data_IF_620691522690
#
_entry.id   IF_620691522690
#
_cell.length_a   1.000
_cell.length_b   1.000
_cell.length_c   1.000
_cell.angle_alpha   90.00
_cell.angle_beta   90.00
_cell.angle_gamma   90.00
#
_symmetry.space_group_name_H-M   'P 1'
#
loop_
_entity.id
_entity.type
_entity.pdbx_description
1 polymer ?
#
# COMPACT_ATOMS: atom_id res chain seq x y z
N UNK A 1 29.15 -50.46 -21.78
CA UNK A 1 28.53 -51.88 -21.63
C UNK A 1 27.23 -51.83 -20.43
N UNK A 2 27.76 -50.70 -19.34
CA UNK A 2 27.06 -51.56 -18.14
C UNK A 2 26.13 -50.50 -17.66
N UNK A 3 25.45 -49.71 -18.45
CA UNK A 3 24.20 -48.97 -17.54
C UNK A 3 22.89 -49.63 -17.91
N UNK A 4 22.49 -50.77 -18.93
CA UNK A 4 21.92 -51.90 -19.36
C UNK A 4 21.71 -52.82 -18.16
N UNK A 5 22.59 -53.04 -17.85
CA UNK A 5 22.18 -54.01 -16.90
C UNK A 5 22.10 -53.90 -15.44
N UNK A 6 22.45 -52.77 -15.76
CA UNK A 6 22.14 -52.42 -13.38
C UNK A 6 20.66 -51.91 -13.65
N UNK A 7 20.36 -51.71 -14.91
CA UNK A 7 18.96 -51.27 -14.45
C UNK A 7 17.71 -52.64 -14.59
N UNK A 8 18.29 -53.41 -15.65
CA UNK A 8 17.68 -54.51 -15.50
C UNK A 8 17.80 -55.20 -13.89
N UNK A 9 18.71 -55.48 -13.45
CA UNK A 9 19.15 -55.76 -12.32
C UNK A 9 18.20 -54.86 -11.05
N UNK A 10 18.50 -54.07 -10.92
CA UNK A 10 17.37 -53.05 -10.53
C UNK A 10 15.62 -53.47 -10.65
N UNK A 11 15.33 -53.56 -11.19
CA UNK A 11 13.38 -53.96 -11.75
C UNK A 11 13.54 -55.01 -11.22
N UNK A 12 14.75 -56.30 -11.54
CA UNK A 12 13.92 -57.64 -11.06
C UNK A 12 14.06 -57.69 -9.36
N UNK A 13 15.50 -56.80 -8.59
CA UNK A 13 15.67 -56.86 -7.33
C UNK A 13 14.74 -55.86 -6.82
N UNK A 14 14.25 -54.84 -7.07
CA UNK A 14 13.29 -53.72 -6.47
C UNK A 14 12.06 -53.30 -7.65
N UNK A 15 10.89 -53.85 -8.03
CA UNK A 15 10.44 -53.23 -9.08
C UNK A 15 9.95 -52.01 -8.81
N UNK A 16 8.98 -51.89 -7.77
CA UNK A 16 8.37 -50.72 -6.96
C UNK A 16 9.50 -49.53 -7.08
N UNK A 17 10.76 -49.66 -6.60
CA UNK A 17 11.65 -48.94 -6.82
C UNK A 17 11.96 -48.45 -8.28
N UNK A 18 11.81 -49.41 -8.89
CA UNK A 18 12.66 -49.17 -10.55
C UNK A 18 11.87 -48.42 -11.15
N UNK A 19 10.44 -48.54 -10.91
CA UNK A 19 9.15 -47.51 -11.87
C UNK A 19 9.27 -46.29 -10.82
N UNK A 20 8.72 -46.28 -9.45
CA UNK A 20 9.10 -44.83 -8.96
C UNK A 20 10.26 -44.11 -9.87
N UNK A 21 11.51 -44.82 -9.53
CA UNK A 21 12.23 -43.55 -10.25
C UNK A 21 12.25 -43.32 -11.65
N UNK A 22 11.85 -44.47 -12.49
CA UNK A 22 11.36 -44.06 -13.74
C UNK A 22 10.48 -43.34 -14.34
N UNK A 23 9.40 -43.19 -13.35
CA UNK A 23 7.91 -42.55 -13.23
C UNK A 23 8.71 -40.31 -12.72
N UNK A 24 9.19 -40.51 -11.71
CA UNK A 24 10.00 -39.14 -11.14
C UNK A 24 10.88 -38.67 -12.30
N UNK A 25 11.58 -39.49 -13.35
CA UNK A 25 12.52 -39.06 -14.35
C UNK A 25 11.71 -38.52 -14.99
N UNK A 26 10.87 -39.25 -15.98
CA UNK A 26 9.73 -38.99 -16.92
C UNK A 26 8.73 -38.19 -16.07
N UNK A 27 7.87 -37.53 -14.96
CA UNK A 27 7.07 -36.64 -14.65
C UNK A 27 7.88 -36.13 -13.48
N UNK A 28 8.98 -35.26 -13.52
CA UNK A 28 9.56 -34.88 -11.90
C UNK A 28 8.50 -34.16 -11.21
N UNK A 29 8.65 -34.15 -10.09
CA UNK A 29 8.20 -33.57 -8.79
C UNK A 29 8.75 -32.28 -8.76
N UNK A 30 8.02 -31.42 -8.63
CA UNK A 30 8.57 -30.10 -8.76
C UNK A 30 8.08 -29.89 -7.16
N UNK A 31 8.87 -29.30 -6.08
CA UNK A 31 8.89 -28.86 -4.72
C UNK A 31 8.72 -27.30 -4.88
N UNK A 32 7.81 -26.70 -3.58
CA UNK A 32 8.01 -25.35 -3.40
C UNK A 32 9.17 -25.24 -2.24
N UNK A 33 9.12 -23.78 -1.75
CA UNK A 33 9.77 -23.79 -0.66
C UNK A 33 9.45 -24.54 0.56
N UNK A 34 8.23 -25.10 0.90
CA UNK A 34 7.81 -26.00 1.48
C UNK A 34 7.93 -27.36 1.30
N UNK A 35 8.49 -27.50 0.47
CA UNK A 35 9.23 -28.58 0.03
C UNK A 35 7.76 -29.81 0.10
N UNK A 36 7.57 -29.08 -0.58
CA UNK A 36 5.62 -30.63 -0.74
C UNK A 36 5.49 -30.36 -2.53
N UNK A 37 4.67 -31.07 -2.93
CA UNK A 37 4.01 -31.78 -3.92
C UNK A 37 3.30 -29.81 -4.62
N UNK A 38 3.10 -29.51 -5.60
CA UNK A 38 2.44 -28.39 -5.39
C UNK A 38 0.54 -28.54 -4.94
N UNK A 39 -0.01 -29.61 -5.61
CA UNK A 39 -1.09 -29.75 -4.98
C UNK A 39 -1.35 -29.89 -3.97
N UNK A 40 0.07 -30.26 -2.92
CA UNK A 40 -0.68 -30.18 -1.35
C UNK A 40 -0.36 -28.74 -1.03
N UNK A 41 0.68 -27.98 -1.37
CA UNK A 41 1.13 -26.25 -1.17
C UNK A 41 -0.14 -25.46 -0.82
N UNK A 42 -0.92 -26.04 -1.94
CA UNK A 42 -2.42 -25.13 -1.90
C UNK A 42 -2.93 -25.79 -0.82
N UNK A 43 -3.05 -26.66 -0.39
CA UNK A 43 -4.03 -27.64 1.01
C UNK A 43 -3.58 -26.60 2.16
N UNK A 44 -1.86 -26.85 2.17
CA UNK A 44 -1.15 -26.16 3.38
C UNK A 44 -1.72 -25.07 3.71
N UNK A 45 -1.57 -24.10 2.18
CA UNK A 45 -1.98 -22.82 2.30
C UNK A 45 -2.96 -22.05 2.94
N UNK A 46 -4.01 -22.73 2.35
CA UNK A 46 -5.50 -22.88 3.15
C UNK A 46 -5.76 -23.18 4.25
N UNK A 47 -5.60 -23.80 4.63
CA UNK A 47 -5.43 -24.41 6.03
C UNK A 47 -4.39 -23.85 7.03
N UNK A 48 -3.75 -22.75 6.62
CA UNK A 48 -2.68 -22.02 7.18
C UNK A 48 -3.92 -20.37 7.56
N UNK A 49 -4.08 -19.92 6.27
CA UNK A 49 -4.72 -18.62 6.24
C UNK A 49 -6.34 -19.31 6.76
N UNK A 50 -7.19 -20.05 6.92
CA UNK A 50 -8.08 -20.73 7.84
C UNK A 50 -7.86 -20.38 9.18
N UNK A 51 -6.77 -21.28 9.97
CA UNK A 51 -6.58 -21.00 11.28
C UNK A 51 -6.03 -19.52 11.38
N UNK A 52 -5.30 -18.58 10.89
CA UNK A 52 -4.75 -17.71 11.10
C UNK A 52 -6.48 -16.32 10.98
N UNK A 53 -7.72 -16.81 10.48
CA UNK A 53 -8.95 -16.33 10.54
C UNK A 53 -9.54 -16.59 11.53
N UNK A 54 -8.94 -17.21 12.11
CA UNK A 54 -9.06 -17.49 13.89
C UNK A 54 -8.91 -16.69 15.07
N UNK A 55 -7.41 -16.68 14.75
CA UNK A 55 -6.82 -16.12 15.96
C UNK A 55 -7.02 -15.01 15.72
N UNK A 56 -7.68 -13.93 16.64
CA UNK A 56 -7.54 -12.28 16.96
C UNK A 56 -6.61 -11.86 16.26
N UNK A 57 -6.43 -10.79 16.05
CA UNK A 57 -5.37 -9.70 15.87
C UNK A 57 -5.70 -8.71 17.07
N UNK A 58 -4.46 -8.75 18.12
CA UNK A 58 -4.57 -7.73 19.24
C UNK A 58 -3.75 -6.79 18.91
N UNK A 59 -3.01 -6.57 18.02
CA UNK A 59 -1.81 -5.06 17.32
C UNK A 59 -3.11 -4.11 17.83
N UNK A 60 -1.95 -3.38 18.10
CA UNK A 60 -2.12 -1.94 18.23
C UNK A 60 -2.66 -0.94 16.43
N UNK A 61 -3.36 -0.33 16.11
CA UNK A 61 -3.61 -0.06 15.00
C UNK A 61 -4.05 1.45 14.99
N UNK A 62 -3.73 2.62 14.11
CA UNK A 62 -3.73 3.57 14.21
C UNK A 62 -4.65 4.16 13.17
N UNK A 63 -5.09 5.56 12.73
CA UNK A 63 -5.58 5.73 11.42
C UNK A 63 -4.84 7.34 11.13
N UNK A 64 -4.34 7.45 9.81
CA UNK A 64 -3.65 8.47 9.71
C UNK A 64 -4.34 9.04 8.02
N UNK A 65 -4.86 10.22 8.27
CA UNK A 65 -5.61 11.25 7.12
C UNK A 65 -4.74 12.02 6.51
N UNK A 66 -4.78 12.54 5.20
CA UNK A 66 -4.24 13.87 4.72
C UNK A 66 -5.59 14.67 4.78
N UNK A 67 -5.56 15.95 4.39
CA UNK A 67 -6.46 16.70 4.53
C UNK A 67 -5.83 18.39 4.37
N UNK A 68 -6.73 19.10 3.99
CA UNK A 68 -6.73 20.63 3.41
C UNK A 68 -7.96 21.04 3.46
N UNK A 69 -7.96 22.19 3.77
CA UNK A 69 -9.06 22.94 3.53
C UNK A 69 -9.30 24.01 2.54
N UNK A 70 -9.17 24.13 1.38
CA UNK A 70 -9.03 24.94 0.01
C UNK A 70 -9.98 26.16 0.52
N UNK A 71 -10.76 26.31 1.49
CA UNK A 71 -11.67 27.62 1.33
C UNK A 71 -10.55 28.32 2.10
N UNK A 72 -10.15 27.75 3.29
CA UNK A 72 -8.68 29.00 4.21
C UNK A 72 -8.26 29.48 2.65
N UNK A 73 -8.32 30.93 3.40
CA UNK A 73 -7.58 31.97 2.15
C UNK A 73 -6.18 31.97 2.29
N UNK A 74 -5.35 31.51 3.30
CA UNK A 74 -4.01 31.61 3.58
C UNK A 74 -3.45 30.67 3.07
N UNK A 75 -4.39 29.28 2.85
CA UNK A 75 -3.65 28.15 2.15
C UNK A 75 -3.66 28.33 0.70
N UNK A 76 -5.24 29.17 0.27
CA UNK A 76 -5.46 28.69 -1.33
C UNK A 76 -4.41 30.13 -1.63
N UNK A 77 -3.85 31.33 -1.41
CA UNK A 77 -3.31 32.03 -1.95
C UNK A 77 -1.58 31.53 -1.83
N UNK A 78 -0.91 30.70 -0.37
CA UNK A 78 -0.02 29.60 -1.11
C UNK A 78 -0.17 28.87 -1.82
N UNK A 79 -1.35 28.21 -2.74
CA UNK A 79 -1.26 27.16 -3.61
C UNK A 79 -1.22 27.98 -4.94
N UNK A 80 -1.99 28.87 -5.01
CA UNK A 80 -1.70 29.76 -6.19
C UNK A 80 -0.51 30.38 -6.04
N UNK A 81 0.26 30.98 -5.47
CA UNK A 81 1.57 31.41 -5.64
C UNK A 81 2.72 30.15 -6.38
N UNK A 82 2.27 28.98 -6.18
CA UNK A 82 3.43 27.79 -6.39
C UNK A 82 2.57 26.98 -7.93
N UNK A 83 1.49 27.59 -7.89
CA UNK A 83 0.77 26.95 -8.69
C UNK A 83 1.77 27.14 -10.29
N UNK A 84 1.90 26.53 -10.98
CA UNK A 84 2.50 26.53 -12.52
C UNK A 84 1.30 25.88 -13.42
N UNK A 85 1.19 26.38 -14.84
CA UNK A 85 0.44 25.99 -15.99
C UNK A 85 1.36 24.85 -16.57
N UNK A 86 1.67 23.60 -15.84
CA UNK A 86 2.04 22.18 -16.67
C UNK A 86 1.15 21.66 -16.46
N UNK A 87 1.23 20.98 -17.34
CA UNK A 87 -0.10 20.00 -18.21
C UNK A 87 0.62 19.06 -18.51
N UNK A 88 2.31 18.52 -18.37
CA UNK A 88 2.55 17.44 -18.30
C UNK A 88 1.87 16.45 -17.79
N UNK A 89 1.15 16.27 -16.58
CA UNK A 89 0.42 15.41 -15.39
C UNK A 89 -0.85 15.49 -15.91
N UNK A 90 -1.13 15.69 -16.88
CA UNK A 90 -2.92 15.64 -17.35
C UNK A 90 -3.46 16.97 -16.45
N UNK A 91 -4.78 17.22 -17.82
CA UNK A 91 -5.68 17.87 -17.41
C UNK A 91 -6.42 18.33 -15.97
N UNK A 92 -6.30 17.21 -15.71
CA UNK A 92 -7.14 17.42 -14.06
C UNK A 92 -6.14 17.35 -12.61
N UNK A 93 -5.04 17.26 -13.36
CA UNK A 93 -3.73 17.37 -11.78
C UNK A 93 -3.82 18.89 -11.20
N UNK A 94 -4.66 19.59 -11.64
CA UNK A 94 -4.17 21.20 -11.01
C UNK A 94 -5.81 21.28 -11.04
N UNK A 95 -7.11 20.63 -10.89
CA UNK A 95 -8.60 20.60 -10.61
C UNK A 95 -8.20 21.30 -9.15
N UNK A 96 -9.24 22.29 -8.98
CA UNK A 96 -9.37 22.70 -7.40
C UNK A 96 -10.29 22.33 -6.57
N UNK A 97 -10.96 21.25 -7.74
CA UNK A 97 -12.14 20.23 -6.84
C UNK A 97 -11.32 19.07 -6.31
N UNK A 98 -10.21 18.68 -6.41
CA UNK A 98 -9.20 17.64 -5.42
C UNK A 98 -8.58 18.49 -4.08
N UNK A 99 -9.23 19.74 -3.94
CA UNK A 99 -8.77 20.17 -2.94
C UNK A 99 -10.62 20.76 -1.95
N UNK A 100 -11.67 20.16 -2.71
CA UNK A 100 -12.60 20.93 -2.20
C UNK A 100 -13.46 20.36 -1.08
N UNK A 101 -13.46 20.86 0.35
CA UNK A 101 -14.62 20.21 1.28
C UNK A 101 -15.99 20.53 1.54
N UNK A 102 -16.76 19.27 1.70
CA UNK A 102 -17.76 19.52 1.66
C UNK A 102 -18.04 18.84 3.15
N UNK A 103 -17.21 18.92 4.25
CA UNK A 103 -16.90 18.29 5.63
C UNK A 103 -16.93 16.71 5.17
N UNK A 104 -16.47 15.94 4.30
CA UNK A 104 -15.72 14.81 4.16
C UNK A 104 -15.38 14.26 5.41
N UNK A 105 -14.01 14.53 5.77
CA UNK A 105 -13.27 13.91 6.65
C UNK A 105 -14.15 14.30 8.24
N UNK A 106 -15.29 15.02 8.44
CA UNK A 106 -15.84 14.76 9.49
C UNK A 106 -16.81 13.70 9.49
N UNK A 107 -17.26 13.17 8.47
CA UNK A 107 -18.28 12.22 8.20
C UNK A 107 -17.35 10.55 7.54
N UNK A 108 -16.66 10.86 7.63
CA UNK A 108 -14.87 10.02 7.57
C UNK A 108 -14.97 9.39 9.09
N UNK A 109 -14.33 10.38 9.68
CA UNK A 109 -13.71 10.13 10.71
C UNK A 109 -15.35 9.87 12.04
N UNK A 110 -16.32 10.17 11.63
CA UNK A 110 -18.00 9.52 11.94
C UNK A 110 -18.03 8.11 12.10
N UNK A 111 -17.61 8.17 10.76
CA UNK A 111 -17.64 6.15 10.60
C UNK A 111 -16.89 5.42 11.05
N UNK A 112 -15.60 5.80 11.12
CA UNK A 112 -14.96 5.27 11.96
C UNK A 112 -15.02 5.01 13.16
N UNK A 113 -15.30 5.96 14.35
CA UNK A 113 -16.26 5.58 15.35
C UNK A 113 -17.09 5.08 15.51
N UNK A 114 -17.90 4.63 14.54
CA UNK A 114 -19.42 4.14 15.07
C UNK A 114 -18.90 2.53 14.16
N UNK A 115 -17.50 2.36 13.14
CA UNK A 115 -17.59 0.82 12.52
C UNK A 115 -16.23 0.41 12.96
N UNK A 116 -15.21 0.75 12.98
CA UNK A 116 -13.98 0.65 13.46
C UNK A 116 -13.72 1.22 15.07
N UNK A 117 -14.52 0.83 16.22
CA UNK A 117 -14.47 1.42 16.95
C UNK A 117 -13.17 1.24 17.73
N UNK A 118 -12.15 0.15 17.32
CA UNK A 118 -11.07 -0.39 17.95
C UNK A 118 -10.23 0.33 17.51
N UNK A 119 -10.00 1.01 16.66
CA UNK A 119 -8.73 2.02 16.65
C UNK A 119 -8.09 3.51 17.52
N UNK A 120 -6.90 3.20 17.77
CA UNK A 120 -5.95 3.52 19.03
C UNK A 120 -6.16 4.87 18.81
N UNK A 121 -5.65 5.64 17.87
CA UNK A 121 -5.13 6.75 17.52
C UNK A 121 -5.86 7.35 16.59
N UNK A 122 -5.98 8.66 16.12
CA UNK A 122 -6.51 9.32 14.72
C UNK A 122 -5.20 10.41 14.37
N UNK A 123 -4.85 10.29 13.40
CA UNK A 123 -3.22 11.01 13.07
C UNK A 123 -4.57 12.10 12.03
N UNK A 124 -4.31 13.29 11.90
CA UNK A 124 -4.60 13.94 10.86
C UNK A 124 -3.61 15.09 10.12
N UNK A 125 -3.09 14.88 8.87
CA UNK A 125 -1.43 15.16 8.47
C UNK A 125 -2.52 16.63 7.44
N UNK A 126 -1.99 18.24 7.98
CA UNK A 126 -2.72 18.93 7.26
C UNK A 126 -1.29 20.15 7.06
N UNK A 127 -1.81 20.89 6.21
CA UNK A 127 -0.63 22.35 6.36
C UNK A 127 -1.15 23.25 6.97
N UNK A 128 -0.90 23.20 8.12
CA UNK A 128 -1.05 24.61 9.40
C UNK A 128 -2.92 25.06 9.30
N UNK A 129 -3.59 23.54 9.17
CA UNK A 129 -5.01 24.02 9.37
C UNK A 129 -5.21 23.23 10.48
N UNK A 130 -6.58 24.12 11.00
CA UNK A 130 -7.47 22.80 12.07
C UNK A 130 -8.60 22.92 11.60
N UNK A 131 -9.47 21.74 11.72
CA UNK A 131 -10.73 21.09 11.73
C UNK A 131 -11.56 22.56 13.06
N UNK A 132 -12.76 22.65 12.47
CA UNK A 132 -13.60 23.53 13.73
C UNK A 132 -13.74 22.81 14.87
N UNK A 133 -14.07 21.50 14.21
CA UNK A 133 -14.68 20.37 15.30
C UNK A 133 -13.93 19.50 15.82
N UNK A 134 -12.72 19.61 15.84
CA UNK A 134 -11.71 19.12 16.20
C UNK A 134 -11.62 18.77 17.77
N UNK A 135 -11.86 19.89 18.41
CA UNK A 135 -12.46 19.26 20.26
C UNK A 135 -13.63 18.44 20.50
N UNK A 136 -14.51 18.00 19.60
CA UNK A 136 -15.15 16.89 19.64
C UNK A 136 -14.54 15.54 19.88
N UNK A 137 -13.27 15.54 19.57
CA UNK A 137 -12.60 14.50 19.36
C UNK A 137 -11.43 13.89 20.27
N UNK A 138 -10.91 13.34 21.35
CA UNK A 138 -10.26 13.49 22.37
C UNK A 138 -9.14 12.29 21.88
N UNK A 139 -9.19 11.59 20.77
CA UNK A 139 -8.06 10.62 20.65
C UNK A 139 -7.60 10.85 18.73
N UNK A 140 -7.84 12.09 18.35
CA UNK A 140 -7.43 12.99 17.34
C UNK A 140 -6.45 13.68 17.83
N UNK A 141 -5.08 13.98 16.74
CA UNK A 141 -3.64 13.99 16.75
C UNK A 141 -3.97 15.13 15.18
N UNK A 142 -3.72 16.08 15.19
CA UNK A 142 -3.13 16.57 14.47
C UNK A 142 -1.90 17.07 14.02
N UNK A 143 -1.36 17.11 13.14
CA UNK A 143 0.26 17.15 12.94
C UNK A 143 0.27 18.03 11.36
N UNK A 144 1.33 18.86 11.91
CA UNK A 144 1.43 19.66 10.79
C UNK A 144 2.70 19.27 8.89
N UNK A 145 3.11 19.17 8.35
CA UNK A 145 3.50 18.89 6.86
C UNK A 145 4.96 19.26 7.74
N UNK A 146 5.35 20.18 8.28
CA UNK A 146 6.03 20.14 8.97
C UNK A 146 7.08 19.87 9.92
N UNK A 147 5.83 18.95 10.22
CA UNK A 147 6.67 18.07 11.47
C UNK A 147 7.36 16.74 10.61
N UNK A 148 7.16 16.27 10.32
CA UNK A 148 7.29 14.90 8.98
C UNK A 148 8.18 15.08 8.13
N UNK A 149 7.88 16.40 7.22
CA UNK A 149 8.41 16.29 5.74
C UNK A 149 9.58 17.42 6.26
N UNK A 150 10.99 17.16 5.14
CA UNK A 150 11.85 18.20 5.55
C UNK A 150 11.76 19.38 4.65
N UNK A 151 12.54 20.63 4.73
CA UNK A 151 11.91 21.98 4.55
C UNK A 151 12.03 21.88 3.22
N UNK A 152 13.48 21.15 2.59
CA UNK A 152 13.53 21.28 1.37
C UNK A 152 12.40 20.56 0.17
N UNK A 153 11.73 20.13 0.77
CA UNK A 153 10.70 19.32 0.09
C UNK A 153 9.00 20.33 -0.02
N UNK A 154 9.32 21.40 1.19
CA UNK A 154 8.06 21.86 1.52
C UNK A 154 7.55 23.70 0.51
N UNK A 155 6.77 24.31 0.43
CA UNK A 155 5.76 23.39 0.49
C UNK A 155 5.10 23.01 -0.47
N UNK A 156 4.70 21.52 0.03
CA UNK A 156 4.09 20.36 -0.80
C UNK A 156 2.29 20.27 -1.53
N UNK A 157 1.75 20.06 -1.98
CA UNK A 157 0.43 19.95 -2.77
C UNK A 157 0.24 18.59 -3.52
N UNK A 158 1.45 17.52 -2.97
CA UNK A 158 1.29 16.32 -3.46
C UNK A 158 1.11 15.06 -2.38
N UNK A 159 0.10 14.90 -2.61
CA UNK A 159 -0.47 13.89 -1.15
C UNK A 159 0.76 11.69 -1.38
N UNK A 160 1.18 12.12 -2.34
CA UNK A 160 2.26 11.22 -2.60
C UNK A 160 3.28 11.45 -1.78
N UNK A 161 3.85 12.87 -1.92
CA UNK A 161 4.83 13.25 -0.78
C UNK A 161 5.00 13.06 0.56
N UNK A 162 3.42 13.41 0.78
CA UNK A 162 2.84 13.66 2.36
C UNK A 162 3.28 12.11 2.79
N UNK A 163 2.37 11.12 2.12
CA UNK A 163 2.64 9.82 1.78
C UNK A 163 3.65 9.01 2.21
N UNK A 164 4.51 9.60 1.84
CA UNK A 164 6.18 9.14 1.57
C UNK A 164 6.53 9.26 3.22
N UNK A 165 6.44 10.42 4.11
CA UNK A 165 7.11 10.47 5.24
C UNK A 165 6.12 10.54 6.37
N UNK A 166 5.03 9.44 6.35
CA UNK A 166 3.91 9.55 7.47
C UNK A 166 4.67 8.70 8.25
N UNK A 167 5.56 7.60 8.47
CA UNK A 167 6.11 7.12 8.86
C UNK A 167 7.67 7.82 10.35
N UNK A 168 7.30 9.06 10.07
CA UNK A 168 7.97 10.28 10.64
C UNK A 168 7.00 10.46 11.87
N UNK A 169 5.58 10.42 11.90
CA UNK A 169 4.58 10.96 12.85
C UNK A 169 5.19 10.17 14.11
N UNK A 170 5.34 11.08 15.04
CA UNK A 170 5.57 10.31 16.46
C UNK A 170 4.76 9.94 17.25
N UNK A 171 4.89 8.53 17.97
CA UNK A 171 4.02 8.01 18.52
C UNK A 171 3.31 7.28 17.51
N UNK A 172 3.19 6.88 16.26
CA UNK A 172 2.30 6.35 15.63
C UNK A 172 2.93 4.97 15.28
N UNK A 173 1.47 4.19 15.82
CA UNK A 173 1.94 2.62 15.89
C UNK A 173 2.42 1.69 14.89
N UNK A 174 3.10 1.05 14.94
CA UNK A 174 3.89 0.01 13.90
C UNK A 174 2.83 -0.49 12.60
N UNK A 175 1.27 -0.78 12.81
CA UNK A 175 0.69 -1.25 12.22
C UNK A 175 -0.74 0.00 12.15
N UNK A 176 -0.73 0.81 10.71
CA UNK A 176 -1.70 1.87 10.73
C UNK A 176 -2.81 2.01 9.69
N UNK A 177 -3.75 2.26 9.23
CA UNK A 177 -5.10 2.54 8.20
C UNK A 177 -4.60 3.87 7.74
N UNK A 178 -3.95 4.22 6.22
CA UNK A 178 -4.05 5.39 5.91
C UNK A 178 -5.47 5.74 5.02
N UNK A 179 -6.25 6.85 5.03
CA UNK A 179 -7.37 7.24 4.51
C UNK A 179 -7.02 8.68 3.87
N UNK A 180 -7.68 8.96 3.10
CA UNK A 180 -8.23 10.03 2.10
C UNK A 180 -9.30 10.21 2.51
N UNK A 181 -9.41 11.32 2.69
CA UNK A 181 -10.79 12.42 3.53
C UNK A 181 -11.98 11.88 2.44
N UNK A 182 -12.37 11.22 1.56
CA UNK A 182 -13.81 10.35 0.94
C UNK A 182 -13.91 9.25 0.96
N UNK A 183 -12.67 8.73 1.94
CA UNK A 183 -12.59 7.33 2.26
C UNK A 183 -13.91 7.10 3.73
N UNK A 184 -15.09 6.30 3.46
CA UNK A 184 -15.70 5.71 4.60
C UNK A 184 -15.93 4.59 4.76
N UNK A 185 -16.35 4.22 6.42
CA UNK A 185 -16.21 2.78 6.82
C UNK A 185 -17.56 2.52 6.53
N UNK A 186 -18.29 1.98 5.71
CA UNK A 186 -20.06 1.87 5.97
C UNK A 186 -20.48 0.55 6.62
N UNK A 187 -19.77 -0.39 7.44
CA UNK A 187 -19.97 -1.57 8.15
C UNK A 187 -19.12 -1.73 9.47
N UNK A 188 -19.70 -2.15 10.59
CA UNK A 188 -18.24 -3.01 11.01
C UNK A 188 -17.31 -3.90 10.51
N UNK A 189 -15.95 -3.86 10.72
CA UNK A 189 -14.77 -4.49 9.72
C UNK A 189 -13.88 -4.91 10.87
N UNK A 190 -14.03 -5.95 11.59
CA UNK A 190 -12.60 -6.77 12.18
C UNK A 190 -11.14 -6.10 11.85
N UNK A 191 -10.51 -6.26 13.29
CA UNK A 191 -9.05 -5.95 12.77
C UNK A 191 -8.31 -6.88 11.93
N UNK A 192 -8.52 -8.09 11.88
CA UNK A 192 -8.30 -9.19 10.82
C UNK A 192 -8.49 -8.96 9.62
N UNK A 193 -9.63 -8.03 9.08
CA UNK A 193 -9.90 -7.65 7.72
C UNK A 193 -8.64 -6.96 6.97
N UNK A 194 -7.78 -6.00 8.36
CA UNK A 194 -7.00 -5.38 7.47
C UNK A 194 -5.47 -6.06 7.91
N UNK A 195 -5.07 -6.79 8.94
CA UNK A 195 -3.81 -7.03 9.44
C UNK A 195 -4.01 -8.73 9.93
N UNK A 196 -3.42 -9.40 9.23
CA UNK A 196 -3.89 -10.83 9.96
C UNK A 196 -2.93 -10.87 11.68
N UNK A 197 -3.06 -11.14 12.12
CA UNK A 197 -2.26 -11.91 13.87
C UNK A 197 -1.06 -11.83 13.64
N UNK A 198 -0.27 -12.33 12.65
CA UNK A 198 0.91 -12.92 12.19
C UNK A 198 1.75 -11.62 12.04
N UNK A 199 0.67 -9.92 11.63
CA UNK A 199 1.12 -8.50 11.37
C UNK A 199 1.39 -8.65 9.48
N UNK A 200 0.67 -9.37 8.80
CA UNK A 200 0.86 -9.08 7.25
C UNK A 200 -0.34 -8.61 6.84
N UNK A 201 -0.47 -7.31 6.34
CA UNK A 201 -0.90 -6.40 5.95
C UNK A 201 -2.05 -7.33 4.41
N UNK A 202 -3.34 -7.00 4.70
CA UNK A 202 -3.93 -7.08 3.77
C UNK A 202 -4.05 -6.39 2.10
N UNK A 203 -3.83 -6.58 1.25
CA UNK A 203 -3.25 -5.64 0.24
C UNK A 203 -5.18 -5.77 -0.67
N UNK A 204 -5.82 -4.59 -0.91
CA UNK A 204 -6.79 -4.53 -1.94
C UNK A 204 -6.49 -3.95 -3.38
N UNK A 205 -6.62 -4.79 -3.90
CA UNK A 205 -6.64 -4.61 -5.45
C UNK A 205 -7.41 -4.31 -6.19
N UNK A 206 -7.33 -3.85 -7.52
CA UNK A 206 -9.02 -3.86 -8.64
C UNK A 206 -8.73 -4.52 -9.79
N UNK A 207 -10.20 -4.71 -10.08
CA UNK A 207 -9.74 -5.37 -11.32
C UNK A 207 -9.35 -4.63 -12.92
N UNK A 208 -8.84 -3.64 -12.37
CA UNK A 208 -8.11 -2.85 -13.42
C UNK A 208 -6.80 -3.47 -14.04
N UNK A 209 -6.39 -2.95 -15.47
CA UNK A 209 -5.21 -3.33 -16.03
C UNK A 209 -4.25 -2.11 -16.02
N UNK A 210 -3.04 -1.94 -15.89
CA UNK A 210 -2.44 -0.93 -15.82
C UNK A 210 -2.02 -0.58 -17.47
N UNK A 211 -1.77 -1.74 -18.02
CA UNK A 211 -1.28 -1.78 -19.22
C UNK A 211 -2.55 -1.44 -20.03
N UNK A 212 -3.85 -2.11 -20.33
CA UNK A 212 -5.54 -1.54 -20.45
C UNK A 212 -5.34 -0.32 -20.43
N UNK A 213 -4.71 0.51 -19.01
CA UNK A 213 -5.16 1.97 -18.95
C UNK A 213 -4.10 2.72 -19.84
N UNK A 214 -2.85 2.47 -19.84
CA UNK A 214 -1.67 2.98 -20.87
C UNK A 214 -1.89 2.97 -22.12
N UNK A 215 -2.55 1.65 -22.71
CA UNK A 215 -2.74 1.49 -24.28
C UNK A 215 -3.95 2.16 -24.50
N UNK A 216 -5.16 2.39 -23.96
CA UNK A 216 -6.48 3.33 -23.83
C UNK A 216 -6.05 4.69 -24.00
N UNK A 217 -4.71 5.00 -23.31
CA UNK A 217 -4.13 6.53 -23.76
C UNK A 217 -4.33 7.49 -22.55
N UNK A 218 -4.84 6.59 -21.02
CA UNK A 218 -5.18 7.83 -20.10
C UNK A 218 -3.86 8.16 -19.57
N UNK A 219 -4.07 9.22 -19.47
CA UNK A 219 -2.81 10.63 -18.30
C UNK A 219 -3.21 10.81 -17.28
N UNK A 220 -3.18 10.16 -16.03
CA UNK A 220 -3.09 10.73 -14.57
C UNK A 220 -2.12 10.51 -13.75
N UNK A 221 -1.81 11.38 -12.81
CA UNK A 221 -0.78 11.39 -11.88
C UNK A 221 -1.33 9.80 -11.04
N UNK A 222 -1.93 9.32 -11.37
CA UNK A 222 -2.18 7.96 -10.33
C UNK A 222 -1.68 7.04 -11.49
N UNK A 223 -1.73 7.03 -12.65
CA UNK A 223 -1.38 6.04 -13.33
C UNK A 223 0.00 5.86 -13.32
N UNK A 224 1.00 7.11 -13.42
CA UNK A 224 2.04 7.48 -13.41
C UNK A 224 2.31 6.99 -12.52
N UNK A 225 1.94 7.37 -11.29
CA UNK A 225 2.62 6.28 -9.97
C UNK A 225 2.36 5.40 -9.67
N UNK A 226 1.37 4.20 -10.36
CA UNK A 226 1.43 2.81 -10.70
C UNK A 226 2.74 2.28 -11.70
N UNK A 227 2.75 2.77 -12.93
CA UNK A 227 3.80 2.57 -13.52
C UNK A 227 5.34 3.05 -12.84
N UNK A 228 5.04 3.83 -11.77
CA UNK A 228 6.56 4.02 -11.38
C UNK A 228 6.97 3.03 -10.39
N UNK A 229 5.72 2.56 -9.35
CA UNK A 229 5.84 1.52 -8.29
C UNK A 229 6.15 -0.06 -8.89
N UNK A 230 5.38 -0.17 -10.28
CA UNK A 230 5.83 -1.40 -11.20
C UNK A 230 7.25 -1.18 -11.53
N UNK A 231 7.79 0.07 -11.72
CA UNK A 231 9.08 -0.35 -12.65
C UNK A 231 9.74 -0.67 -11.52
N UNK A 232 9.68 0.05 -10.29
CA UNK A 232 10.58 -0.24 -8.90
C UNK A 232 10.53 -1.12 -8.44
N UNK A 233 9.26 -2.48 -8.24
CA UNK A 233 9.41 -3.42 -8.17
C UNK A 233 9.84 -4.26 -8.99
N UNK A 234 9.81 -4.27 -10.34
CA UNK A 234 10.16 -5.09 -10.92
C UNK A 234 11.77 -5.21 -10.74
N UNK A 235 12.51 -3.89 -10.86
CA UNK A 235 14.21 -3.66 -10.71
C UNK A 235 14.70 -4.09 -9.46
N UNK A 236 13.80 -3.93 -8.21
CA UNK A 236 14.26 -4.40 -6.87
C UNK A 236 14.01 -5.96 -6.83
N UNK A 237 12.76 -6.62 -6.95
CA UNK A 237 12.35 -8.30 -6.77
C UNK A 237 12.16 -8.36 -7.63
N UNK A 238 11.78 -8.39 -8.93
CA UNK A 238 11.57 -9.02 -10.07
C UNK A 238 10.29 -9.26 -10.51
N UNK A 239 9.14 -8.40 -9.64
CA UNK A 239 7.80 -8.94 -9.32
C UNK A 239 6.95 -8.11 -10.87
N UNK A 240 6.73 -8.63 -11.32
CA UNK A 240 5.50 -8.13 -12.23
C UNK A 240 3.98 -7.39 -11.54
N UNK A 241 3.57 -6.67 -11.50
CA UNK A 241 2.05 -6.54 -11.29
C UNK A 241 1.16 -5.64 -12.20
N UNK A 242 0.06 -5.80 -12.48
CA UNK A 242 -0.86 -5.16 -13.63
C UNK A 242 -1.90 -4.49 -13.13
N UNK A 243 -1.86 -4.71 -11.72
CA UNK A 243 -3.31 -4.17 -11.04
C UNK A 243 -2.80 -2.98 -9.97
N UNK A 244 -3.84 -1.93 -10.42
CA UNK A 244 -3.68 -1.05 -9.06
C UNK A 244 -4.26 -1.27 -7.51
N UNK A 245 -3.94 -0.73 -7.04
CA UNK A 245 -4.74 -0.68 -5.97
C UNK A 245 -6.00 0.24 -5.41
N UNK A 246 -7.11 -0.47 -4.80
CA UNK A 246 -8.55 -0.29 -4.66
C UNK A 246 -8.19 1.60 -4.64
N UNK A 247 -9.28 2.75 -4.72
CA UNK A 247 -9.09 3.94 -3.82
C UNK A 247 -10.02 3.40 -2.90
N UNK A 248 -9.26 3.58 -1.57
CA UNK A 248 -10.22 3.04 -0.18
C UNK A 248 -9.10 3.46 0.79
N UNK A 249 -9.03 2.88 1.86
CA UNK A 249 -8.51 2.76 3.09
C UNK A 249 -6.71 1.57 2.71
N UNK A 250 -5.76 1.83 3.01
CA UNK A 250 -5.06 1.31 3.04
C UNK A 250 -3.87 0.38 4.23
N UNK A 251 -3.88 -0.59 4.50
CA UNK A 251 -3.23 -1.16 5.15
C UNK A 251 -1.48 -0.90 5.20
N UNK A 252 -0.75 -0.85 6.57
CA UNK A 252 0.55 -0.25 6.27
C UNK A 252 1.22 -0.50 7.23
N UNK A 253 2.36 -0.82 7.16
CA UNK A 253 3.41 -0.68 8.25
C UNK A 253 4.50 0.39 8.46
N UNK A 254 4.67 1.00 9.50
CA UNK A 254 5.79 1.84 9.37
C UNK A 254 6.87 1.25 9.31
N UNK A 255 7.95 0.33 9.56
CA UNK A 255 8.77 -0.03 9.33
C UNK A 255 9.05 -0.80 7.97
N UNK A 256 7.73 -0.93 7.15
CA UNK A 256 7.99 -1.12 5.42
C UNK A 256 8.49 -0.06 4.94
N UNK A 257 7.58 1.20 5.26
CA UNK A 257 7.66 2.81 4.43
C UNK A 257 8.82 3.40 4.69
N UNK A 258 9.38 3.01 6.43
CA UNK A 258 11.02 3.11 6.50
C UNK A 258 12.31 2.81 5.79
N UNK A 259 12.06 1.06 5.59
CA UNK A 259 12.60 0.44 4.80
C UNK A 259 12.96 0.86 3.73
N UNK A 260 11.82 1.14 3.12
CA UNK A 260 11.53 1.68 1.66
C UNK A 260 12.25 2.93 1.30
N UNK A 261 12.04 4.12 2.10
CA UNK A 261 12.83 5.29 2.41
C UNK A 261 14.13 4.93 2.30
N UNK A 262 14.63 4.09 3.21
CA UNK A 262 16.26 3.71 3.16
C UNK A 262 16.78 3.00 2.06
N UNK A 263 16.39 2.60 1.56
CA UNK A 263 16.63 1.20 0.03
C UNK A 263 16.97 1.87 -0.99
N UNK A 264 15.41 2.97 -0.30
CA UNK A 264 15.38 3.65 -2.52
C UNK A 264 16.11 5.30 -1.98
N UNK A 265 16.93 5.68 -1.52
CA UNK A 265 16.88 6.76 -1.07
C UNK A 265 17.34 7.59 -2.47
N UNK A 266 18.16 7.08 -3.13
CA UNK A 266 18.75 8.10 -4.35
C UNK A 266 17.53 7.85 -5.25
N UNK A 267 16.35 6.88 -5.34
CA UNK A 267 15.23 6.95 -6.23
C UNK A 267 14.57 7.66 -5.71
N UNK A 268 14.18 7.37 -4.28
CA UNK A 268 13.15 8.10 -4.04
C UNK A 268 13.62 9.89 -3.51
N UNK A 269 14.53 9.97 -3.71
CA UNK A 269 14.98 11.42 -3.50
C UNK A 269 14.78 12.32 -4.96
N UNK A 270 15.33 11.00 -6.31
CA UNK A 270 14.64 11.60 -7.25
C UNK A 270 13.55 12.15 -7.60
N UNK A 271 12.60 10.78 -7.20
CA UNK A 271 11.00 10.92 -7.11
C UNK A 271 10.58 12.38 -6.81
N UNK A 272 11.08 12.67 -5.12
CA UNK A 272 11.03 13.91 -4.68
C UNK A 272 11.19 14.93 -5.40
N UNK A 273 12.38 14.83 -5.76
CA UNK A 273 12.63 15.99 -6.40
C UNK A 273 12.09 16.15 -7.94
N UNK A 274 11.58 15.43 -9.00
CA UNK A 274 9.86 15.22 -9.42
C UNK A 274 9.09 16.11 -8.89
N UNK A 275 8.67 15.65 -7.79
CA UNK A 275 7.62 15.96 -7.30
C UNK A 275 7.54 17.07 -6.66
N UNK A 276 8.30 17.46 -5.51
CA UNK A 276 8.30 18.39 -5.13
C UNK A 276 8.94 19.46 -5.35
N UNK A 277 10.42 19.48 -6.44
CA UNK A 277 10.96 20.77 -6.56
C UNK A 277 10.45 22.09 -7.13
N UNK A 278 9.68 21.68 -7.65
CA UNK A 278 9.36 22.33 -8.74
C UNK A 278 7.44 21.72 -9.52
N UNK A 279 6.62 22.27 -8.38
CA UNK A 279 5.79 21.94 -8.48
C UNK A 279 5.26 20.98 -9.58
N UNK A 280 5.08 19.71 -9.34
CA UNK A 280 4.04 18.81 -10.01
C UNK A 280 3.29 18.39 -8.88
N UNK A 281 1.96 19.06 -9.64
CA UNK A 281 0.89 18.83 -8.62
C UNK A 281 0.30 17.30 -8.81
#
# INVERSE_FOLDING_TARGET
MNTNYNKFKKLIKNPGLFFRDYLLKKHPLYYNELQCALQEEQIIIENDLSLERQIPSELPIDVVYTWVNHNDNIWKNKYLSYKKNDYSYGQNATDLSRFSNNNELYFSLKSIKKFIPWVRKIYIITDNQTPEWIDLYSNVTIIDHRDIIPKEYLPTFNSHVIEAYLHKIKDLSEYFLYFNDDVFVSREIPKSHFFKSNGISSLFITKKSINAMRDKGINTPTLHACLNSRKLLYDEFYIEIDTPLVHSYIPLKKACIMKCSISFTLKFLHFQKINSGQITI
#
